data_IF_663454114845
#
_entry.id   IF_663454114845
#
_cell.length_a   1.000
_cell.length_b   1.000
_cell.length_c   1.000
_cell.angle_alpha   90.00
_cell.angle_beta   90.00
_cell.angle_gamma   90.00
#
_symmetry.space_group_name_H-M   'P 1'
#
loop_
_entity.id
_entity.type
_entity.pdbx_description
1 polymer ?
#
# COMPACT_ATOMS: atom_id res chain seq x y z
N UNK A 1 0.51 22.23 2.24
CA UNK A 1 2.23 22.48 2.04
C UNK A 1 2.18 20.88 1.16
N UNK A 2 2.90 21.35 -0.12
CA UNK A 2 2.54 20.23 -1.61
C UNK A 2 3.74 19.22 -1.20
N UNK A 3 3.21 18.09 -1.91
CA UNK A 3 4.31 16.73 -1.50
C UNK A 3 5.76 17.67 -1.45
N UNK A 4 5.89 18.09 -2.98
CA UNK A 4 7.35 18.56 -2.76
C UNK A 4 8.18 19.51 -2.05
N UNK A 5 7.49 20.24 -1.59
CA UNK A 5 8.11 20.86 -0.30
C UNK A 5 8.33 19.85 0.76
N UNK A 6 7.75 18.98 1.22
CA UNK A 6 8.07 18.10 2.28
C UNK A 6 9.06 17.12 1.79
N UNK A 7 9.41 16.99 0.92
CA UNK A 7 10.48 15.75 0.38
C UNK A 7 11.44 16.64 0.27
N UNK A 8 11.68 17.88 0.18
CA UNK A 8 13.14 18.58 0.07
C UNK A 8 13.49 19.53 1.14
N UNK A 9 12.26 19.09 2.68
CA UNK A 9 12.70 18.93 3.61
C UNK A 9 13.23 18.07 4.29
N UNK A 10 13.00 16.64 3.67
CA UNK A 10 13.28 15.39 4.38
C UNK A 10 14.98 15.39 3.58
N UNK A 11 14.91 15.81 1.99
CA UNK A 11 16.41 15.86 1.78
C UNK A 11 17.45 16.71 2.66
N UNK A 12 17.32 17.58 3.28
CA UNK A 12 18.03 18.48 3.75
C UNK A 12 18.30 18.44 5.32
N UNK A 13 17.00 17.75 5.39
CA UNK A 13 17.24 16.68 7.47
C UNK A 13 18.08 15.65 7.22
N UNK A 14 18.03 14.65 5.54
CA UNK A 14 19.02 13.86 5.83
C UNK A 14 20.54 14.23 5.50
N UNK A 15 20.76 15.29 4.63
CA UNK A 15 22.13 15.51 4.32
C UNK A 15 22.47 15.99 5.76
N UNK A 16 21.81 16.89 6.37
CA UNK A 16 22.55 17.36 7.79
C UNK A 16 22.74 16.44 8.71
N UNK A 17 22.68 14.91 8.36
CA UNK A 17 23.19 13.87 9.34
C UNK A 17 24.02 13.31 8.42
N UNK A 18 24.53 13.60 7.15
CA UNK A 18 25.55 12.97 6.39
C UNK A 18 25.28 11.81 5.41
N UNK A 19 23.44 11.74 5.16
CA UNK A 19 23.02 10.65 4.01
C UNK A 19 22.93 11.50 2.94
N UNK A 20 23.47 11.23 1.72
CA UNK A 20 23.48 11.32 0.46
C UNK A 20 22.31 10.87 -0.19
N UNK A 21 21.43 11.18 -0.91
CA UNK A 21 20.27 10.72 -1.61
C UNK A 21 20.53 10.29 -3.29
N UNK A 22 20.47 9.13 -3.51
CA UNK A 22 20.73 9.18 -4.77
C UNK A 22 20.32 9.01 -5.76
N UNK A 23 19.02 10.45 -6.66
CA UNK A 23 18.22 10.48 -7.78
C UNK A 23 18.23 9.39 -8.46
N UNK A 24 19.12 8.92 -8.98
CA UNK A 24 18.69 7.77 -10.39
C UNK A 24 18.52 6.51 -9.99
N UNK A 25 18.86 6.30 -8.38
CA UNK A 25 18.00 4.78 -7.90
C UNK A 25 16.94 5.48 -7.14
N UNK A 26 15.96 6.52 -7.03
CA UNK A 26 15.04 6.57 -6.08
C UNK A 26 14.18 7.03 -7.84
N UNK A 27 13.14 6.02 -6.54
CA UNK A 27 11.80 6.08 -7.40
C UNK A 27 10.60 5.74 -6.67
N UNK A 28 9.52 6.95 -6.95
CA UNK A 28 8.01 6.85 -5.91
C UNK A 28 6.98 5.88 -6.68
N UNK A 29 6.27 5.37 -5.46
CA UNK A 29 4.65 5.17 -5.32
C UNK A 29 4.37 6.09 -4.72
N UNK A 30 3.00 5.89 -6.13
CA UNK A 30 1.79 7.17 -5.11
C UNK A 30 0.95 5.92 -4.97
N UNK A 31 0.58 5.86 -3.64
CA UNK A 31 -0.91 4.97 -2.94
C UNK A 31 -2.17 5.94 -3.03
N UNK A 32 -3.19 4.99 -3.82
CA UNK A 32 -4.40 5.88 -3.55
C UNK A 32 -5.26 5.28 -2.26
N UNK A 33 -5.04 5.42 -1.49
CA UNK A 33 -5.78 5.26 0.11
C UNK A 33 -6.97 6.06 0.01
N UNK A 34 -7.21 7.14 -0.51
CA UNK A 34 -8.68 7.14 -0.44
C UNK A 34 -9.46 7.70 -1.92
N UNK A 35 -10.71 7.46 -1.92
CA UNK A 35 -11.22 7.89 -3.37
C UNK A 35 -11.33 9.05 -3.69
N UNK A 36 -10.98 9.97 -3.29
CA UNK A 36 -11.24 10.98 -3.89
C UNK A 36 -10.20 11.43 -4.97
N UNK A 37 -11.31 11.93 -5.81
CA UNK A 37 -11.28 12.57 -7.32
C UNK A 37 -9.80 13.62 -7.36
N UNK A 38 -8.97 12.71 -8.18
CA UNK A 38 -7.71 13.42 -9.10
C UNK A 38 -7.58 14.59 -8.42
N UNK A 39 -6.70 14.85 -7.65
CA UNK A 39 -5.49 15.91 -7.40
C UNK A 39 -4.88 15.86 -8.34
N UNK A 40 -4.43 16.80 -9.45
CA UNK A 40 -3.81 16.73 -10.83
C UNK A 40 -1.99 15.83 -10.65
N UNK A 41 -2.13 15.40 -11.38
CA UNK A 41 -0.84 14.11 -11.46
C UNK A 41 0.66 15.21 -11.27
N UNK A 42 0.45 15.68 -9.86
CA UNK A 42 2.01 16.23 -9.03
C UNK A 42 3.04 15.59 -9.44
N UNK A 43 3.49 15.96 -10.61
CA UNK A 43 5.67 15.67 -10.59
C UNK A 43 5.90 15.76 -9.11
N UNK A 44 6.51 14.86 -8.61
CA UNK A 44 7.57 14.70 -7.76
C UNK A 44 8.83 14.91 -8.60
N UNK A 45 9.34 15.94 -7.68
CA UNK A 45 10.84 16.39 -7.68
C UNK A 45 11.52 16.38 -6.41
N UNK A 46 12.82 16.02 -6.60
CA UNK A 46 13.76 16.14 -5.49
C UNK A 46 14.52 16.91 -6.76
N UNK A 47 14.92 18.09 -5.94
CA UNK A 47 16.12 18.92 -6.24
C UNK A 47 16.04 19.56 -7.26
N UNK A 48 15.30 19.84 -7.92
CA UNK A 48 14.34 20.22 -9.64
C UNK A 48 14.66 18.55 -10.36
N UNK A 49 14.95 18.12 -10.22
CA UNK A 49 14.52 16.29 -10.92
C UNK A 49 13.57 15.82 -10.79
N UNK A 50 12.90 15.18 -11.82
CA UNK A 50 11.51 14.35 -11.48
C UNK A 50 12.30 13.05 -11.26
N UNK A 51 11.52 12.45 -10.55
CA UNK A 51 11.67 11.24 -9.96
C UNK A 51 10.58 10.06 -10.86
N UNK A 52 11.08 9.00 -11.39
CA UNK A 52 9.89 7.77 -11.98
C UNK A 52 9.31 7.39 -10.93
N UNK A 53 8.09 7.44 -11.68
CA UNK A 53 6.86 6.90 -10.82
C UNK A 53 6.96 4.92 -10.85
N UNK A 54 6.55 4.60 -9.54
CA UNK A 54 6.00 2.93 -10.17
C UNK A 54 4.86 2.67 -9.47
N UNK A 55 4.64 1.82 -9.98
CA UNK A 55 3.11 1.05 -9.77
C UNK A 55 3.21 -0.16 -8.36
N UNK A 56 4.32 -0.75 -8.64
CA UNK A 56 4.94 -1.78 -7.56
C UNK A 56 6.21 -1.84 -7.01
N UNK A 57 6.20 -2.08 -5.71
CA UNK A 57 7.11 -1.86 -5.03
C UNK A 57 7.25 -2.90 -4.13
N UNK A 58 8.50 -3.63 -3.80
CA UNK A 58 8.58 -4.77 -2.87
C UNK A 58 9.52 -3.98 -1.41
N UNK A 59 8.55 -4.37 -0.58
CA UNK A 59 9.03 -3.92 0.57
C UNK A 59 8.79 -5.24 1.77
N UNK A 60 9.86 -5.55 2.32
CA UNK A 60 10.27 -6.42 3.34
C UNK A 60 9.18 -7.85 2.63
N UNK A 61 9.19 -8.02 1.64
CA UNK A 61 8.92 -9.33 1.58
C UNK A 61 7.58 -8.94 0.87
N UNK A 62 6.32 -8.17 0.97
CA UNK A 62 5.56 -7.89 0.26
C UNK A 62 5.13 -7.19 -1.14
N UNK A 63 4.77 -7.25 -1.58
CA UNK A 63 4.50 -6.31 -2.72
C UNK A 63 3.08 -5.56 -2.46
N UNK A 64 3.65 -4.09 -2.59
CA UNK A 64 2.88 -2.87 -2.27
C UNK A 64 2.47 -1.89 -3.90
N UNK A 65 1.42 -2.27 -3.88
CA UNK A 65 0.46 -1.35 -5.18
C UNK A 65 -0.41 -0.16 -4.75
N UNK A 66 -0.04 0.81 -6.33
CA UNK A 66 -0.42 2.14 -6.22
C UNK A 66 -1.86 2.13 -6.42
N UNK A 67 -2.66 1.31 -6.13
CA UNK A 67 -4.08 1.12 -5.47
C UNK A 67 -4.50 1.07 -3.97
N UNK A 68 -3.52 1.02 -3.17
CA UNK A 68 -3.38 0.69 -2.06
C UNK A 68 -3.66 -0.68 -1.77
N UNK A 69 -4.03 -1.64 -2.66
CA UNK A 69 -4.05 -2.76 -2.62
C UNK A 69 -3.38 -4.01 -2.15
N UNK A 70 -3.03 -4.55 -0.96
CA UNK A 70 -2.02 -5.26 -0.96
C UNK A 70 -2.74 -7.07 -0.78
N UNK A 71 -4.20 -6.95 -1.61
CA UNK A 71 -5.04 -7.94 -1.43
C UNK A 71 -4.75 -9.04 -2.58
N UNK A 72 -3.91 -8.81 -4.02
CA UNK A 72 -3.20 -10.11 -4.56
C UNK A 72 -2.22 -10.12 -3.94
N UNK A 73 -1.22 -9.98 -3.14
CA UNK A 73 -0.36 -10.73 -2.38
C UNK A 73 -0.97 -11.61 -1.12
N UNK A 74 -1.86 -10.86 -0.53
CA UNK A 74 -2.86 -11.43 0.68
C UNK A 74 -3.18 -12.61 0.21
N UNK A 75 -4.29 -12.48 -0.92
CA UNK A 75 -5.08 -13.77 -1.44
C UNK A 75 -3.78 -15.19 -2.32
N UNK A 76 -2.98 -14.59 -2.41
CA UNK A 76 -1.66 -15.26 -2.80
C UNK A 76 -0.89 -16.27 -2.20
N UNK A 77 -0.49 -15.58 -1.22
CA UNK A 77 -0.32 -16.40 0.23
C UNK A 77 -1.35 -17.15 0.73
N UNK A 78 -2.06 -17.09 1.59
CA UNK A 78 -3.62 -17.89 1.66
C UNK A 78 -3.26 -18.69 0.85
N UNK A 79 -4.02 -18.51 -0.29
CA UNK A 79 -3.81 -19.41 -1.36
C UNK A 79 -2.57 -20.50 -1.44
N UNK A 80 -1.14 -20.53 -0.93
CA UNK A 80 -0.15 -20.88 -0.88
C UNK A 80 -0.19 -21.39 0.58
N UNK A 81 -0.59 -21.12 1.64
CA UNK A 81 -0.64 -21.78 2.78
C UNK A 81 -2.06 -22.73 2.68
N UNK A 82 -2.70 -22.40 1.51
CA UNK A 82 -3.67 -23.63 1.76
C UNK A 82 -3.50 -24.71 1.11
N UNK A 83 -2.75 -24.67 -0.11
CA UNK A 83 -2.09 -25.55 -0.83
C UNK A 83 -1.29 -26.55 -0.22
N UNK A 84 -0.54 -25.96 0.90
CA UNK A 84 0.42 -26.74 1.27
C UNK A 84 -0.21 -27.50 2.60
N UNK A 85 -1.07 -26.53 3.10
CA UNK A 85 -1.97 -27.26 4.12
C UNK A 85 -2.78 -28.50 3.74
N UNK A 86 -3.34 -28.42 2.25
CA UNK A 86 -4.11 -29.31 1.41
C UNK A 86 -2.87 -30.99 1.41
N UNK A 87 -1.67 -30.42 0.76
CA UNK A 87 -1.02 -31.64 0.87
C UNK A 87 -0.65 -32.58 1.92
N UNK A 88 -0.77 -31.37 3.22
CA UNK A 88 -0.01 -32.07 4.53
C UNK A 88 -1.29 -32.89 5.25
N UNK A 89 -2.59 -32.72 4.55
CA UNK A 89 -3.87 -33.05 5.37
C UNK A 89 -4.54 -34.01 4.47
N UNK A 90 -4.20 -34.25 3.15
CA UNK A 90 -4.92 -35.45 2.41
C UNK A 90 -6.17 -35.08 2.65
N UNK A 91 -7.16 -34.31 2.51
CA UNK A 91 -8.57 -34.12 2.43
C UNK A 91 -9.18 -33.36 0.90
N UNK A 92 -9.60 -34.53 0.42
CA UNK A 92 -9.91 -34.60 -1.12
C UNK A 92 -11.36 -33.43 -0.94
N UNK A 93 -11.32 -31.89 -1.49
CA UNK A 93 -12.41 -31.13 -0.98
C UNK A 93 -13.99 -31.54 -1.46
N UNK A 94 -14.78 -30.22 -0.74
CA UNK A 94 -15.75 -29.73 -1.44
C UNK A 94 -16.13 -28.76 -1.27
N UNK A 95 -16.70 -27.66 -1.78
CA UNK A 95 -17.52 -26.46 -2.17
C UNK A 95 -17.63 -25.34 -0.36
N UNK A 96 -17.51 -25.74 0.56
CA UNK A 96 -17.33 -24.71 2.04
C UNK A 96 -16.54 -23.81 1.34
N UNK A 97 -15.50 -23.60 1.02
CA UNK A 97 -14.70 -22.66 0.91
C UNK A 97 -14.93 -21.48 0.11
N UNK A 98 -15.66 -21.49 -1.39
CA UNK A 98 -16.17 -20.64 -2.03
C UNK A 98 -16.89 -19.84 -1.38
N UNK A 99 -17.60 -20.47 -0.58
CA UNK A 99 -18.76 -19.12 -0.16
C UNK A 99 -18.48 -18.60 1.46
N UNK A 100 -17.34 -19.19 1.78
CA UNK A 100 -16.61 -18.27 3.05
C UNK A 100 -15.90 -17.20 2.91
N UNK A 101 -15.34 -17.68 1.50
CA UNK A 101 -14.14 -16.11 0.86
C UNK A 101 -15.40 -15.23 0.39
N UNK A 102 -16.69 -15.28 -0.58
CA UNK A 102 -17.22 -14.36 -0.91
C UNK A 102 -17.97 -13.61 0.46
N UNK A 103 -18.57 -14.55 1.60
CA UNK A 103 -19.21 -13.92 2.74
C UNK A 103 -18.22 -13.07 3.09
N UNK A 104 -17.15 -13.43 3.29
CA UNK A 104 -15.91 -12.70 4.30
C UNK A 104 -15.52 -11.15 3.61
N UNK A 105 -15.29 -11.37 1.97
CA UNK A 105 -15.04 -10.11 1.48
C UNK A 105 -16.27 -9.17 1.70
N UNK A 106 -17.19 -9.26 1.19
CA UNK A 106 -18.49 -8.48 1.59
C UNK A 106 -18.53 -7.99 2.80
N UNK A 107 -18.24 -8.88 4.17
CA UNK A 107 -18.88 -8.37 5.11
C UNK A 107 -17.60 -7.66 6.08
N UNK A 108 -15.88 -7.56 5.16
CA UNK A 108 -14.65 -7.25 5.93
C UNK A 108 -14.37 -5.87 5.55
N UNK A 109 -14.83 -5.49 4.11
CA UNK A 109 -15.03 -3.98 3.71
C UNK A 109 -15.65 -2.85 4.62
N UNK A 110 -16.59 -3.04 5.23
CA UNK A 110 -17.37 -2.03 6.39
C UNK A 110 -17.16 -2.19 7.94
N UNK A 111 -16.17 -3.02 8.06
CA UNK A 111 -15.45 -3.36 9.57
C UNK A 111 -13.83 -2.38 9.54
N UNK A 112 -13.27 -2.63 8.37
CA UNK A 112 -11.94 -2.26 8.20
C UNK A 112 -11.81 -0.80 7.86
N UNK A 113 -12.23 -0.24 7.47
CA UNK A 113 -12.71 1.05 7.09
C UNK A 113 -12.94 2.07 8.13
N UNK A 114 -13.63 1.84 9.44
CA UNK A 114 -14.12 2.04 10.87
C UNK A 114 -12.94 2.74 11.47
N UNK A 115 -12.21 0.90 11.93
CA UNK A 115 -11.63 0.79 12.62
C UNK A 115 -10.16 0.92 12.31
N UNK A 116 -10.14 1.36 11.08
CA UNK A 116 -8.55 2.35 10.86
C UNK A 116 -8.78 3.63 10.68
N UNK A 117 -9.69 4.23 10.55
CA UNK A 117 -9.61 5.46 11.05
C UNK A 117 -9.83 5.99 12.60
N UNK A 118 -10.29 5.22 13.05
CA UNK A 118 -10.14 5.52 14.66
C UNK A 118 -8.95 5.13 15.15
N UNK A 119 -8.34 4.11 14.69
CA UNK A 119 -6.92 4.31 15.34
C UNK A 119 -5.92 5.14 14.65
N UNK A 120 -5.84 5.57 13.68
CA UNK A 120 -4.72 6.55 13.35
C UNK A 120 -4.86 7.78 13.88
N UNK A 121 -5.87 8.66 14.23
CA UNK A 121 -6.03 9.55 15.31
C UNK A 121 -5.99 11.01 13.80
N UNK A 122 -6.82 10.53 12.96
CA UNK A 122 -7.10 11.40 11.81
C UNK A 122 -8.66 12.35 12.37
N UNK A 123 -7.85 13.97 13.18
CA UNK A 123 -8.84 14.79 13.10
C UNK A 123 -9.59 15.22 12.26
N UNK A 124 -11.01 15.31 12.21
CA UNK A 124 -11.86 16.15 11.84
C UNK A 124 -11.26 17.83 11.30
N UNK A 125 -11.31 18.30 10.39
CA UNK A 125 -10.83 19.24 9.69
C UNK A 125 -12.21 19.74 9.15
N UNK A 126 -13.14 20.81 10.22
CA UNK A 126 -14.23 20.96 9.86
C UNK A 126 -13.90 22.38 8.25
N UNK A 127 -14.71 22.38 7.41
CA UNK A 127 -14.75 23.00 6.19
C UNK A 127 -14.25 24.49 6.74
#
# INVERSE_FOLDING_TARGET
MGVNTRLEVWRQTLESKGFKLSRSKTDYLECKFSDERHEEEVEVKIDSQVIPKRDRFKYLGSIIQGEGEIDEYVTHRIGVGWMRWRLASGVYATRMCRLYISANSIRKDKIRNEVIRNKVGVAFVED
#
